data_IF_102754816558
#
_entry.id   IF_102754816558
#
_cell.length_a   1.000
_cell.length_b   1.000
_cell.length_c   1.000
_cell.angle_alpha   90.00
_cell.angle_beta   90.00
_cell.angle_gamma   90.00
#
_symmetry.space_group_name_H-M   'P 1'
#
loop_
_entity.id
_entity.type
_entity.pdbx_description
1 polymer ?
#
# COMPACT_ATOMS: atom_id res chain seq x y z
N UNK A 1 -13.46 25.87 4.71
CA UNK A 1 -13.62 24.90 4.57
C UNK A 1 -12.72 24.45 3.02
N UNK A 2 -11.70 23.73 3.01
CA UNK A 2 -10.92 24.00 2.00
C UNK A 2 -11.85 22.26 1.33
N UNK A 3 -11.40 22.61 -0.25
CA UNK A 3 -11.99 21.74 -1.53
C UNK A 3 -11.09 20.82 -2.00
N UNK A 4 -12.44 19.59 -2.65
CA UNK A 4 -13.53 19.55 -2.25
C UNK A 4 -13.68 18.34 -0.60
N UNK A 5 -14.86 18.70 -0.03
CA UNK A 5 -15.33 18.21 0.98
C UNK A 5 -16.12 16.90 0.80
N UNK A 6 -14.98 15.88 1.30
CA UNK A 6 -15.99 14.41 1.11
C UNK A 6 -17.18 14.18 1.88
N UNK A 7 -18.35 13.82 1.59
CA UNK A 7 -19.24 13.53 2.52
C UNK A 7 -19.88 11.82 2.73
N UNK A 8 -19.72 10.83 1.60
CA UNK A 8 -20.17 9.76 1.34
C UNK A 8 -18.72 8.84 0.59
N UNK A 9 -18.50 8.06 1.04
CA UNK A 9 -17.55 6.69 0.67
C UNK A 9 -18.39 5.42 0.80
N UNK A 10 -18.86 4.73 0.23
CA UNK A 10 -19.69 3.42 0.37
C UNK A 10 -20.05 2.84 -0.68
N UNK A 11 -20.06 1.32 -0.39
CA UNK A 11 -20.44 0.16 -1.33
C UNK A 11 -22.04 0.22 -1.66
N UNK A 12 -22.53 0.98 -2.17
CA UNK A 12 -24.12 0.64 -3.10
C UNK A 12 -24.36 0.11 -3.85
N UNK A 13 -24.67 -1.56 -3.72
CA UNK A 13 -24.84 -2.84 -4.41
C UNK A 13 -23.32 -2.84 -4.68
N UNK A 14 -23.42 -2.84 -6.13
CA UNK A 14 -21.83 -3.37 -6.90
C UNK A 14 -21.23 -2.22 -7.05
N UNK A 15 -21.63 -1.16 -6.64
CA UNK A 15 -20.85 0.06 -7.33
C UNK A 15 -20.27 0.99 -6.17
N UNK A 16 -19.13 1.40 -6.05
CA UNK A 16 -18.51 2.57 -4.90
C UNK A 16 -19.24 3.97 -5.10
N UNK A 17 -20.33 4.09 -4.00
CA UNK A 17 -20.54 5.39 -4.54
C UNK A 17 -19.62 6.48 -3.72
N UNK A 18 -19.54 7.77 -4.08
CA UNK A 18 -18.68 8.65 -3.63
C UNK A 18 -19.29 10.11 -4.01
N UNK A 19 -19.47 10.74 -3.19
CA UNK A 19 -20.03 11.82 -3.07
C UNK A 19 -19.49 13.11 -1.91
N UNK A 20 -20.19 14.08 -2.33
CA UNK A 20 -19.28 15.50 -1.24
C UNK A 20 -19.97 16.24 -1.79
N UNK A 21 -19.54 18.06 -1.73
CA UNK A 21 -19.66 19.37 -1.49
C UNK A 21 -18.58 20.14 -2.18
N UNK A 22 -18.77 20.98 -2.75
CA UNK A 22 -17.64 22.15 -3.13
C UNK A 22 -18.63 23.65 -2.80
N UNK A 23 -17.20 24.24 -2.02
CA UNK A 23 -18.09 25.95 -2.39
C UNK A 23 -18.47 26.34 -3.52
N UNK A 24 -19.41 26.68 -3.54
CA UNK A 24 -19.54 28.12 -5.21
C UNK A 24 -18.78 29.13 -5.18
N UNK A 25 -17.71 28.99 -5.72
CA UNK A 25 -17.04 30.12 -6.07
C UNK A 25 -17.45 30.97 -7.46
N UNK A 26 -16.87 32.13 -7.56
CA UNK A 26 -17.43 32.66 -8.17
C UNK A 26 -17.00 32.89 -9.76
N UNK A 27 -16.14 31.80 -9.56
CA UNK A 27 -15.41 31.07 -11.25
C UNK A 27 -16.05 29.83 -11.76
N UNK A 28 -16.72 29.72 -10.77
CA UNK A 28 -17.98 28.26 -11.00
C UNK A 28 -19.00 28.23 -11.69
N UNK A 29 -19.76 28.10 -13.14
CA UNK A 29 -20.73 28.59 -13.57
C UNK A 29 -21.67 27.85 -12.88
N UNK A 30 -22.72 28.23 -12.92
CA UNK A 30 -24.35 27.97 -12.16
C UNK A 30 -24.42 26.50 -12.27
N UNK A 31 -24.19 25.64 -13.41
CA UNK A 31 -24.30 24.25 -13.42
C UNK A 31 -22.98 23.86 -14.05
N UNK A 32 -22.26 23.46 -12.90
CA UNK A 32 -20.95 22.98 -13.48
C UNK A 32 -20.93 21.47 -13.74
N UNK A 33 -20.20 20.86 -15.38
CA UNK A 33 -19.91 19.87 -15.33
C UNK A 33 -19.17 19.31 -13.74
N UNK A 34 -19.22 18.07 -13.85
CA UNK A 34 -17.94 16.93 -12.76
C UNK A 34 -18.14 15.88 -13.51
N UNK A 35 -16.73 15.14 -13.36
CA UNK A 35 -16.36 14.06 -13.49
C UNK A 35 -15.72 13.16 -12.43
N UNK A 36 -16.02 12.45 -11.99
CA UNK A 36 -14.93 11.89 -11.09
C UNK A 36 -13.99 10.94 -12.04
N UNK A 37 -12.66 10.98 -11.71
CA UNK A 37 -11.75 10.77 -11.98
C UNK A 37 -11.05 9.81 -11.67
N UNK A 38 -10.87 8.46 -12.22
CA UNK A 38 -9.90 7.34 -11.59
C UNK A 38 -8.32 7.34 -12.35
N UNK A 39 -7.08 7.35 -12.12
CA UNK A 39 -5.86 7.55 -12.49
C UNK A 39 -5.02 6.55 -11.61
N UNK A 40 -4.48 5.52 -12.86
CA UNK A 40 -3.70 4.29 -12.23
C UNK A 40 -2.63 5.04 -12.03
N UNK A 41 -1.75 4.59 -10.79
CA UNK A 41 -0.70 4.98 -10.02
C UNK A 41 0.67 5.06 -11.16
N UNK A 42 0.62 3.75 -11.03
CA UNK A 42 1.84 3.09 -11.72
C UNK A 42 1.60 2.80 -13.10
N UNK A 43 0.62 3.73 -13.78
CA UNK A 43 0.50 3.25 -15.17
C UNK A 43 0.04 5.11 -16.00
N UNK A 44 -0.50 4.30 -17.53
CA UNK A 44 -1.24 5.46 -17.73
C UNK A 44 -2.80 5.29 -17.43
N UNK A 45 -3.52 4.29 -16.90
CA UNK A 45 -4.73 4.22 -17.11
C UNK A 45 -5.54 5.70 -16.31
N UNK A 46 -6.19 6.05 -17.03
CA UNK A 46 -7.46 7.23 -16.97
C UNK A 46 -8.72 6.80 -17.36
N UNK A 47 -10.25 6.72 -16.28
CA UNK A 47 -11.21 6.64 -16.46
C UNK A 47 -12.07 8.13 -16.06
N UNK A 48 -12.44 8.25 -16.89
CA UNK A 48 -13.76 9.52 -16.28
C UNK A 48 -15.28 8.60 -16.23
N UNK A 49 -15.64 8.86 -15.36
CA UNK A 49 -17.14 8.65 -14.93
C UNK A 49 -18.13 9.70 -14.68
N UNK A 50 -19.22 10.16 -15.15
CA UNK A 50 -20.30 11.09 -14.61
C UNK A 50 -20.38 11.40 -13.26
N UNK A 51 -20.11 12.46 -13.22
CA UNK A 51 -20.89 13.32 -11.61
C UNK A 51 -22.10 13.73 -12.25
N UNK A 52 -23.10 13.07 -10.80
CA UNK A 52 -24.42 13.91 -10.91
C UNK A 52 -24.15 15.12 -10.01
N UNK A 53 -24.82 16.06 -10.12
CA UNK A 53 -24.75 17.54 -9.65
C UNK A 53 -25.72 18.08 -9.57
N UNK A 54 -25.60 18.53 -8.06
CA UNK A 54 -26.85 19.32 -7.37
C UNK A 54 -26.66 20.57 -6.49
N UNK A 55 -27.14 21.20 -6.38
CA UNK A 55 -27.40 22.22 -5.46
C UNK A 55 -28.19 22.38 -4.01
N UNK A 56 -27.30 22.41 -2.97
CA UNK A 56 -27.69 22.15 -1.28
C UNK A 56 -27.32 23.18 -0.44
N UNK A 57 -27.91 24.00 0.32
CA UNK A 57 -27.55 25.04 1.35
C UNK A 57 -26.56 25.86 0.75
N UNK A 58 -26.23 26.39 -0.29
CA UNK A 58 -25.30 27.42 -1.03
C UNK A 58 -24.08 26.54 -1.82
N UNK A 59 -24.23 25.04 -1.41
CA UNK A 59 -23.12 24.55 -2.09
C UNK A 59 -23.26 23.77 -3.21
N UNK A 60 -22.40 23.11 -4.08
CA UNK A 60 -22.77 22.22 -5.41
C UNK A 60 -22.40 21.10 -4.15
N UNK A 61 -22.42 20.18 -4.88
CA UNK A 61 -23.20 19.02 -4.66
C UNK A 61 -23.03 17.99 -5.57
N UNK A 62 -21.69 16.79 -5.44
CA UNK A 62 -21.38 15.72 -6.09
C UNK A 62 -21.81 14.56 -5.63
N UNK A 63 -22.12 13.59 -6.58
CA UNK A 63 -22.41 12.02 -6.59
C UNK A 63 -22.19 11.40 -7.93
N UNK A 64 -21.03 10.42 -7.46
CA UNK A 64 -20.88 9.51 -8.63
C UNK A 64 -20.45 8.23 -7.86
N UNK A 65 -21.02 7.01 -8.79
CA UNK A 65 -20.87 5.52 -9.00
C UNK A 65 -20.03 5.30 -9.60
N UNK A 66 -19.25 4.10 -9.01
CA UNK A 66 -18.20 3.59 -9.37
C UNK A 66 -18.23 2.11 -9.85
N UNK A 67 -18.70 1.35 -10.74
CA UNK A 67 -19.21 0.08 -10.91
C UNK A 67 -17.83 -0.65 -11.00
N UNK A 68 -17.23 -1.26 -10.22
CA UNK A 68 -16.11 -1.42 -10.12
C UNK A 68 -16.10 -3.35 -11.34
N UNK A 69 -17.00 -3.48 -11.74
CA UNK A 69 -17.44 -4.85 -12.30
C UNK A 69 -17.88 -4.54 -13.58
N UNK A 70 -17.81 -3.27 -14.10
CA UNK A 70 -18.49 -2.82 -15.12
C UNK A 70 -18.17 -1.27 -15.57
N UNK A 71 -17.16 -0.86 -15.70
CA UNK A 71 -16.76 0.48 -15.95
C UNK A 71 -16.55 1.10 -17.31
N UNK A 72 -16.24 1.15 -17.84
CA UNK A 72 -16.37 1.47 -19.52
C UNK A 72 -16.09 -0.04 -20.01
N UNK A 73 -17.04 0.41 -21.47
CA UNK A 73 -17.77 -0.62 -22.10
C UNK A 73 -17.95 -2.09 -21.41
N UNK A 74 -18.48 -2.05 -20.57
CA UNK A 74 -18.89 -3.25 -19.34
C UNK A 74 -17.44 -3.78 -19.39
N UNK A 75 -16.34 -3.53 -19.34
CA UNK A 75 -15.33 -4.28 -18.89
C UNK A 75 -15.66 -3.72 -17.21
N UNK A 76 -14.49 -4.98 -16.16
CA UNK A 76 -14.12 -4.95 -15.10
C UNK A 76 -13.30 -3.63 -14.97
N UNK A 77 -12.77 -2.88 -13.92
CA UNK A 77 -11.58 -1.87 -13.90
C UNK A 77 -10.91 -2.69 -13.77
N UNK A 78 -9.31 -2.98 -14.50
CA UNK A 78 -8.05 -3.34 -14.41
C UNK A 78 -7.39 -3.50 -12.63
N UNK A 79 -6.76 -4.50 -12.95
CA UNK A 79 -6.30 -4.38 -11.64
C UNK A 79 -5.01 -3.22 -11.39
N UNK A 80 -4.74 -3.07 -9.87
CA UNK A 80 -3.74 -2.13 -9.98
C UNK A 80 -4.41 -1.05 -9.12
N UNK A 81 -3.59 0.14 -8.54
CA UNK A 81 -4.07 1.44 -7.90
C UNK A 81 -4.31 2.42 -8.74
N UNK A 82 -5.63 2.57 -7.92
CA UNK A 82 -6.26 4.03 -8.46
C UNK A 82 -6.64 4.95 -7.23
N UNK A 83 -5.97 6.15 -8.42
CA UNK A 83 -6.04 7.29 -7.15
C UNK A 83 -7.81 7.92 -8.08
N UNK A 84 -8.13 8.91 -6.89
CA UNK A 84 -9.50 9.23 -7.38
C UNK A 84 -9.43 10.19 -6.88
N UNK A 85 -9.85 11.18 -8.38
CA UNK A 85 -10.13 12.60 -8.39
C UNK A 85 -11.31 13.19 -8.29
N UNK A 86 -12.06 14.43 -8.49
CA UNK A 86 -12.59 15.16 -8.99
C UNK A 86 -12.54 16.24 -10.11
N UNK A 87 -13.06 15.91 -11.15
CA UNK A 87 -12.37 17.04 -12.69
C UNK A 87 -14.23 18.12 -12.34
N UNK A 88 -13.81 19.29 -12.29
CA UNK A 88 -14.57 20.64 -12.41
C UNK A 88 -14.59 21.20 -13.27
N UNK A 89 -15.47 21.42 -14.41
CA UNK A 89 -15.37 22.38 -14.68
C UNK A 89 -15.93 21.89 -16.93
N UNK A 90 -16.01 23.01 -17.79
CA UNK A 90 -16.42 22.33 -18.68
C UNK A 90 -15.01 23.25 -20.04
N UNK A 91 -14.05 22.34 -20.93
CA UNK A 91 -14.76 20.94 -20.58
C UNK A 91 -14.19 20.50 -19.69
N UNK A 92 -14.25 19.06 -18.88
CA UNK A 92 -13.99 18.97 -17.51
C UNK A 92 -12.23 18.58 -17.95
N UNK A 93 -11.47 19.31 -16.82
CA UNK A 93 -9.78 19.50 -17.27
C UNK A 93 -9.48 20.49 -16.93
N UNK A 94 -10.44 21.66 -16.88
CA UNK A 94 -9.87 22.98 -16.02
C UNK A 94 -9.37 23.00 -14.96
N UNK A 95 -9.97 22.54 -13.81
CA UNK A 95 -9.75 21.75 -12.33
C UNK A 95 -9.73 20.29 -11.90
N UNK A 96 -8.79 19.89 -11.80
CA UNK A 96 -8.63 18.29 -10.94
C UNK A 96 -8.41 18.72 -9.34
N UNK A 97 -9.25 18.16 -8.45
CA UNK A 97 -8.55 18.31 -7.10
C UNK A 97 -8.93 16.43 -6.53
N UNK A 98 -8.03 16.17 -5.63
CA UNK A 98 -7.84 15.31 -4.90
C UNK A 98 -8.95 15.17 -3.96
N UNK A 99 -9.25 13.64 -4.02
CA UNK A 99 -10.53 13.46 -3.20
C UNK A 99 -10.06 12.78 -1.57
N UNK A 100 -10.68 13.38 -0.29
CA UNK A 100 -9.71 12.74 0.63
C UNK A 100 -9.36 13.79 1.77
N UNK A 101 -8.76 14.20 1.53
CA UNK A 101 -7.99 14.83 2.22
C UNK A 101 -8.99 16.11 3.44
N UNK A 102 -10.04 16.85 2.93
CA UNK A 102 -10.82 17.14 3.57
C UNK A 102 -12.36 16.46 3.68
N UNK A 103 -12.93 16.45 4.47
CA UNK A 103 -14.16 14.74 4.78
C UNK A 103 -15.15 15.56 5.74
N UNK A 104 -16.20 15.29 5.83
CA UNK A 104 -17.45 15.16 7.07
C UNK A 104 -16.26 13.91 8.43
N UNK A 105 -16.32 14.85 10.00
CA UNK A 105 -15.63 14.05 11.14
C UNK A 105 -16.39 13.05 10.99
N UNK A 106 -17.46 12.41 10.62
CA UNK A 106 -18.33 11.35 10.85
C UNK A 106 -17.92 10.60 9.40
N UNK A 107 -17.48 10.71 8.20
CA UNK A 107 -16.61 9.78 7.55
C UNK A 107 -16.36 8.82 7.90
N UNK A 108 -16.88 7.25 7.49
CA UNK A 108 -16.27 5.93 7.73
C UNK A 108 -14.99 6.07 7.20
N UNK A 109 -13.69 6.31 7.66
CA UNK A 109 -12.40 6.03 7.14
C UNK A 109 -11.84 4.65 7.15
N UNK A 110 -12.64 3.40 7.51
CA UNK A 110 -12.33 2.18 7.40
C UNK A 110 -11.94 1.76 6.26
N UNK A 111 -11.38 0.42 5.31
CA UNK A 111 -11.24 0.18 4.34
C UNK A 111 -12.95 -0.51 3.74
N UNK A 112 -13.18 0.21 2.75
CA UNK A 112 -14.63 -0.32 1.99
C UNK A 112 -13.86 -1.88 0.90
N UNK A 113 -14.36 -2.49 1.32
CA UNK A 113 -13.74 -4.06 0.71
C UNK A 113 -15.32 -4.40 0.19
N UNK A 114 -14.73 -5.12 -0.88
CA UNK A 114 -15.53 -5.56 -1.63
C UNK A 114 -15.03 -7.00 -2.50
N UNK A 115 -15.75 -8.22 -2.45
CA UNK A 115 -15.07 -9.58 -3.77
C UNK A 115 -15.83 -9.10 -5.23
N UNK A 116 -15.38 -9.01 -6.06
CA UNK A 116 -16.34 -9.45 -7.49
C UNK A 116 -15.97 -10.33 -7.94
N UNK A 117 -16.82 -11.08 -9.07
CA UNK A 117 -16.85 -12.06 -9.46
C UNK A 117 -15.41 -12.35 -9.94
N UNK A 118 -14.83 -14.14 -9.88
CA UNK A 118 -13.60 -14.28 -9.97
C UNK A 118 -12.69 -14.52 -8.55
N UNK A 119 -12.84 -14.05 -7.71
CA UNK A 119 -12.43 -13.48 -6.27
C UNK A 119 -11.67 -12.32 -6.25
N UNK A 120 -11.46 -11.82 -7.30
CA UNK A 120 -10.92 -10.19 -7.30
C UNK A 120 -11.20 -9.47 -6.28
N UNK A 121 -10.61 -8.96 -5.44
CA UNK A 121 -10.60 -8.16 -4.44
C UNK A 121 -10.49 -6.61 -4.82
N UNK A 122 -11.44 -5.97 -4.18
CA UNK A 122 -11.50 -4.54 -4.59
C UNK A 122 -11.66 -3.79 -3.02
N UNK A 123 -10.59 -2.39 -2.74
CA UNK A 123 -10.80 -1.92 -1.80
C UNK A 123 -10.44 -0.27 -1.96
N UNK A 124 -11.79 0.79 -1.13
CA UNK A 124 -11.57 1.72 -1.28
C UNK A 124 -11.16 2.08 -0.10
N UNK A 125 -10.13 3.14 0.15
CA UNK A 125 -9.33 3.64 1.52
C UNK A 125 -8.64 4.97 1.20
N UNK A 126 -8.96 5.43 2.16
CA UNK A 126 -7.58 6.75 2.49
C UNK A 126 -6.55 6.43 2.59
N UNK A 127 -4.97 6.91 1.95
CA UNK A 127 -4.23 6.65 1.72
C UNK A 127 -2.97 7.41 2.78
N UNK A 128 -1.98 7.42 3.01
CA UNK A 128 -1.42 8.48 4.09
C UNK A 128 -1.25 9.80 4.42
N UNK A 129 -1.66 10.92 2.75
CA UNK A 129 -2.13 11.78 2.78
C UNK A 129 -3.62 12.00 2.90
N UNK A 130 -4.31 10.74 3.10
CA UNK A 130 -5.47 11.54 3.40
C UNK A 130 -6.31 11.08 2.24
N UNK A 131 -5.69 11.02 0.85
CA UNK A 131 -6.40 10.69 -0.22
C UNK A 131 -7.07 9.35 -0.61
N UNK A 132 -8.34 9.77 -1.26
CA UNK A 132 -9.02 8.46 -1.34
C UNK A 132 -8.48 7.35 -2.57
N UNK A 133 -8.34 6.29 -2.42
CA UNK A 133 -8.13 5.58 -3.72
C UNK A 133 -8.34 4.16 -4.14
N UNK A 134 -8.27 3.17 -4.58
CA UNK A 134 -9.23 2.39 -4.81
C UNK A 134 -8.11 1.13 -5.51
N UNK A 135 -7.60 -0.03 -4.73
CA UNK A 135 -6.65 -1.11 -4.90
C UNK A 135 -7.30 -2.19 -5.74
N UNK A 136 -7.23 -2.97 -6.98
CA UNK A 136 -7.98 -3.62 -7.01
C UNK A 136 -6.72 -5.07 -7.50
N UNK A 137 -7.50 -6.13 -7.12
CA UNK A 137 -6.50 -7.26 -7.23
C UNK A 137 -5.49 -7.43 -6.09
N UNK A 138 -5.42 -6.84 -5.34
CA UNK A 138 -4.45 -6.62 -4.23
C UNK A 138 -3.04 -7.15 -4.62
N UNK A 139 -2.14 -6.67 -5.14
CA UNK A 139 -0.94 -6.78 -5.53
C UNK A 139 -0.25 -5.76 -4.63
N UNK A 140 0.70 -6.26 -4.26
CA UNK A 140 1.78 -5.40 -3.56
C UNK A 140 2.04 -4.18 -4.13
N UNK A 141 1.91 -3.00 -3.70
CA UNK A 141 2.14 -2.07 -4.48
C UNK A 141 3.20 -1.34 -3.40
N UNK A 142 4.84 -0.76 -4.34
CA UNK A 142 5.95 -0.18 -3.80
C UNK A 142 5.11 1.49 -2.97
N UNK A 143 5.95 1.18 -1.36
CA UNK A 143 4.83 2.32 -0.57
C UNK A 143 6.69 2.75 0.00
N UNK A 144 7.69 2.86 -1.20
CA UNK A 144 8.66 3.85 -0.23
C UNK A 144 9.44 2.71 -0.04
N UNK A 145 10.65 3.54 1.12
CA UNK A 145 11.63 2.61 2.31
C UNK A 145 11.28 3.20 3.40
N UNK A 146 11.65 2.02 4.14
CA UNK A 146 12.04 2.05 6.14
C UNK A 146 13.62 1.76 6.33
N UNK A 147 13.99 2.07 7.40
CA UNK A 147 15.66 1.66 8.09
C UNK A 147 15.00 0.37 8.62
N UNK A 148 16.06 -0.26 8.81
CA UNK A 148 16.00 -1.44 9.74
C UNK A 148 16.87 -0.40 10.92
N UNK A 149 16.45 -0.96 11.86
CA UNK A 149 17.12 -0.30 13.17
C UNK A 149 18.54 -1.39 13.83
N UNK A 150 18.01 -2.42 13.13
CA UNK A 150 19.28 -3.72 13.36
C UNK A 150 18.96 -5.01 12.98
N UNK A 151 20.39 -5.91 12.39
CA UNK A 151 20.67 -7.16 11.58
C UNK A 151 21.61 -7.75 12.69
N UNK A 152 21.27 -8.79 13.42
CA UNK A 152 21.89 -9.62 14.70
C UNK A 152 21.78 -10.98 14.61
N UNK A 153 23.09 -11.52 14.59
CA UNK A 153 22.88 -13.20 14.66
C UNK A 153 22.53 -13.82 15.91
N UNK A 154 21.61 -14.28 16.10
CA UNK A 154 21.20 -15.00 17.16
C UNK A 154 21.67 -16.28 17.06
N UNK A 155 22.67 -16.68 18.29
CA UNK A 155 23.50 -17.76 18.10
C UNK A 155 22.74 -19.20 18.68
N UNK A 156 21.45 -18.59 19.38
CA UNK A 156 20.77 -19.86 19.90
C UNK A 156 19.68 -20.35 19.49
N UNK A 157 19.46 -19.44 18.72
CA UNK A 157 18.59 -19.99 17.38
C UNK A 157 18.94 -20.42 15.80
N UNK A 158 20.35 -20.24 15.69
CA UNK A 158 21.26 -19.76 14.54
C UNK A 158 20.35 -19.28 13.55
N UNK A 159 19.81 -17.96 13.51
CA UNK A 159 18.79 -17.47 12.61
C UNK A 159 19.38 -15.82 12.79
N UNK A 160 19.68 -15.00 11.59
CA UNK A 160 19.54 -13.58 11.12
C UNK A 160 18.25 -13.17 11.91
N UNK A 161 18.65 -11.91 12.82
CA UNK A 161 17.19 -11.44 13.14
C UNK A 161 17.37 -9.86 12.64
N UNK A 162 16.31 -9.51 12.35
CA UNK A 162 15.87 -7.68 11.41
C UNK A 162 15.22 -7.41 12.11
N UNK A 163 15.43 -6.40 12.78
CA UNK A 163 14.33 -5.33 13.41
C UNK A 163 14.38 -3.97 12.95
N UNK A 164 13.13 -3.44 12.96
CA UNK A 164 12.99 -2.30 12.64
C UNK A 164 12.06 -1.47 13.31
N UNK A 165 11.82 0.38 12.84
CA UNK A 165 10.03 0.55 13.10
C UNK A 165 9.76 1.14 11.80
N UNK A 166 8.58 1.33 11.85
CA UNK A 166 7.95 2.45 10.82
C UNK A 166 6.69 3.28 11.61
N UNK A 167 6.80 4.61 11.09
CA UNK A 167 5.86 5.48 11.54
C UNK A 167 4.19 4.89 11.41
N UNK A 168 3.88 5.29 12.82
CA UNK A 168 2.72 4.68 13.29
C UNK A 168 1.73 5.53 12.55
N UNK A 169 1.86 6.27 12.39
CA UNK A 169 0.55 7.52 11.75
C UNK A 169 0.52 7.46 10.08
N UNK A 170 1.64 6.49 9.78
CA UNK A 170 1.03 5.81 8.25
C UNK A 170 0.08 4.76 8.31
N UNK A 171 -0.30 4.23 9.45
CA UNK A 171 -1.60 3.33 10.18
C UNK A 171 -2.47 4.15 10.38
N UNK A 172 -3.66 3.77 9.92
CA UNK A 172 -4.75 4.46 10.17
C UNK A 172 -5.78 2.82 10.81
N UNK A 173 -5.18 1.58 10.84
CA UNK A 173 -5.71 0.51 11.05
C UNK A 173 -4.82 -0.63 11.44
N UNK A 174 -4.98 -1.97 11.67
CA UNK A 174 -4.33 -2.99 11.81
C UNK A 174 -3.90 -3.61 10.63
N UNK A 175 -2.52 -3.70 11.07
CA UNK A 175 -1.50 -4.61 9.83
C UNK A 175 -1.05 -5.63 10.52
N UNK A 176 -0.86 -6.86 9.31
CA UNK A 176 0.12 -7.97 9.09
C UNK A 176 1.55 -7.25 8.90
N UNK A 177 2.82 -8.19 9.24
CA UNK A 177 4.16 -8.04 8.87
C UNK A 177 4.68 -9.44 8.39
N UNK A 178 5.24 -9.10 7.13
CA UNK A 178 5.96 -10.38 5.98
C UNK A 178 7.08 -9.46 5.70
N UNK A 179 8.46 -10.10 6.34
CA UNK A 179 9.70 -9.76 4.90
C UNK A 179 9.42 -10.80 3.76
N UNK A 180 10.05 -9.84 3.04
CA UNK A 180 9.69 -10.76 1.88
C UNK A 180 11.17 -10.59 1.65
N UNK A 181 12.08 -11.51 0.68
CA UNK A 181 13.48 -11.67 0.24
C UNK A 181 13.27 -11.80 -0.83
N UNK A 182 13.60 -11.24 -1.61
CA UNK A 182 13.90 -11.29 -3.35
C UNK A 182 15.35 -11.67 -3.64
N UNK A 183 15.56 -13.03 -4.34
CA UNK A 183 16.69 -13.03 -4.76
C UNK A 183 17.02 -12.44 -6.13
N UNK A 184 18.18 -11.83 -6.30
CA UNK A 184 18.66 -10.76 -7.24
C UNK A 184 18.12 -11.52 -8.62
N UNK A 185 19.37 -12.32 -9.24
CA UNK A 185 19.62 -13.08 -9.94
C UNK A 185 18.31 -13.82 -10.85
N UNK A 186 17.04 -14.68 -9.88
CA UNK A 186 15.99 -15.43 -10.36
C UNK A 186 15.05 -14.85 -10.09
N UNK A 187 14.45 -13.86 -9.04
CA UNK A 187 13.38 -12.87 -8.70
C UNK A 187 12.77 -14.31 -8.02
N UNK A 188 13.02 -14.95 -7.20
CA UNK A 188 12.22 -16.04 -6.01
C UNK A 188 12.43 -15.34 -5.06
N UNK A 189 11.15 -15.39 -4.77
CA UNK A 189 10.65 -14.93 -3.10
C UNK A 189 10.58 -15.78 -2.12
N UNK A 190 11.57 -15.39 -0.78
CA UNK A 190 11.61 -16.19 0.65
C UNK A 190 10.49 -15.50 1.28
N UNK A 191 9.42 -15.82 2.25
CA UNK A 191 8.93 -14.71 2.83
C UNK A 191 8.71 -15.38 4.75
N UNK A 192 9.06 -14.61 5.43
CA UNK A 192 9.10 -14.54 6.87
C UNK A 192 8.09 -13.93 7.68
N UNK A 193 7.24 -14.29 8.27
CA UNK A 193 6.80 -13.54 9.24
C UNK A 193 7.47 -12.82 9.93
N UNK A 194 6.80 -11.37 10.00
CA UNK A 194 7.42 -10.14 11.04
C UNK A 194 6.07 -9.93 12.19
N UNK A 195 6.96 -10.51 13.44
CA UNK A 195 6.72 -10.33 14.23
C UNK A 195 5.99 -8.40 14.83
N UNK A 196 5.20 -7.59 15.01
CA UNK A 196 4.54 -6.49 15.07
C UNK A 196 4.43 -5.92 16.60
N UNK A 197 5.13 -5.43 16.92
CA UNK A 197 4.90 -4.68 18.21
C UNK A 197 4.61 -3.43 18.23
N UNK A 198 3.43 -3.13 19.28
CA UNK A 198 3.15 -1.56 18.97
C UNK A 198 4.01 -0.82 20.02
N UNK A 199 4.41 0.57 20.10
CA UNK A 199 4.96 1.25 20.93
C UNK A 199 5.14 2.62 20.92
N UNK A 200 3.91 3.12 21.18
CA UNK A 200 4.12 4.57 21.59
C UNK A 200 3.46 4.97 19.77
N UNK A 201 4.56 5.93 19.04
CA UNK A 201 4.26 6.59 18.24
C UNK A 201 4.86 5.90 16.44
N UNK A 202 5.78 4.35 16.88
CA UNK A 202 5.93 3.27 16.13
C UNK A 202 4.96 2.26 16.01
N UNK A 203 5.44 1.64 15.24
CA UNK A 203 5.38 0.11 14.63
C UNK A 203 6.48 -0.54 14.87
N UNK A 204 6.89 -1.40 15.36
CA UNK A 204 8.34 -1.94 15.81
C UNK A 204 7.52 -3.73 15.12
N UNK A 205 8.91 -4.22 14.40
CA UNK A 205 8.86 -5.00 13.55
C UNK A 205 10.49 -6.02 13.81
N UNK A 206 9.99 -7.26 14.04
CA UNK A 206 10.93 -8.19 14.31
C UNK A 206 10.98 -9.06 13.35
N UNK A 207 11.70 -9.93 12.59
CA UNK A 207 11.32 -11.10 11.41
C UNK A 207 12.76 -12.01 11.81
N UNK A 208 12.68 -12.91 12.25
CA UNK A 208 13.72 -14.15 12.40
C UNK A 208 13.59 -15.16 10.85
N UNK A 209 14.89 -15.13 10.42
CA UNK A 209 15.42 -15.75 9.01
C UNK A 209 16.24 -16.71 9.31
N UNK A 210 15.81 -18.34 9.40
CA UNK A 210 16.39 -19.18 9.40
C UNK A 210 17.49 -19.65 8.70
N UNK A 211 18.86 -19.76 8.78
CA UNK A 211 20.01 -19.46 7.25
C UNK A 211 20.52 -20.89 7.73
N UNK A 212 20.11 -21.71 9.14
CA UNK A 212 20.90 -23.33 9.09
C UNK A 212 20.12 -24.51 9.53
N UNK A 213 18.64 -24.40 9.90
CA UNK A 213 17.76 -25.07 9.74
C UNK A 213 16.50 -25.02 9.82
N UNK A 214 16.27 -25.52 9.06
CA UNK A 214 14.55 -25.55 8.99
C UNK A 214 13.51 -26.33 10.35
N UNK A 215 13.19 -25.79 11.69
CA UNK A 215 12.30 -26.39 12.15
C UNK A 215 10.60 -27.00 11.34
N UNK A 216 10.35 -26.06 10.59
CA UNK A 216 9.66 -26.18 9.74
C UNK A 216 9.37 -25.66 8.56
N UNK A 217 10.16 -25.00 8.02
CA UNK A 217 10.39 -24.21 6.29
C UNK A 217 11.43 -23.87 6.38
N UNK A 218 12.02 -24.63 4.69
CA UNK A 218 13.16 -24.73 4.28
C UNK A 218 14.10 -23.37 4.51
N UNK A 219 15.60 -23.58 5.18
CA UNK A 219 15.91 -22.07 5.01
C UNK A 219 16.62 -21.52 4.05
N UNK A 220 16.83 -20.04 4.72
CA UNK A 220 17.16 -18.99 3.36
C UNK A 220 18.06 -19.86 2.09
N UNK A 221 17.70 -19.80 0.86
CA UNK A 221 18.79 -20.88 -0.02
C UNK A 221 19.37 -19.86 -0.45
N UNK A 222 20.95 -20.43 -1.21
CA UNK A 222 21.99 -19.46 -1.28
C UNK A 222 21.60 -18.80 -2.55
N UNK A 223 22.43 -17.18 -2.05
CA UNK A 223 22.26 -16.41 -3.46
C UNK A 223 22.44 -14.83 -2.31
N UNK A 224 22.22 -13.79 -2.96
CA UNK A 224 21.80 -12.43 -2.69
C UNK A 224 20.44 -11.95 -2.65
N UNK A 225 19.97 -11.93 -1.14
CA UNK A 225 18.19 -11.72 -0.67
C UNK A 225 18.61 -10.17 -1.03
N UNK A 226 17.28 -8.95 -2.05
CA UNK A 226 17.06 -7.78 -1.27
C UNK A 226 16.03 -7.98 -0.36
N UNK A 227 15.99 -7.44 0.68
CA UNK A 227 14.55 -7.44 1.87
C UNK A 227 14.06 -5.94 1.49
N UNK A 228 12.34 -6.28 1.55
CA UNK A 228 11.65 -5.60 1.88
C UNK A 228 10.66 -5.74 2.60
N UNK A 229 9.39 -5.16 3.68
CA UNK A 229 8.71 -5.26 4.26
C UNK A 229 7.36 -5.26 3.50
N UNK A 230 6.66 -6.14 3.55
CA UNK A 230 5.34 -5.74 3.39
C UNK A 230 4.12 -5.73 4.46
N UNK A 231 3.59 -4.79 4.23
CA UNK A 231 2.41 -4.81 5.43
C UNK A 231 1.25 -4.81 4.81
N UNK A 232 0.29 -6.11 5.67
CA UNK A 232 -0.90 -6.60 4.29
C UNK A 232 -1.65 -5.80 5.62
N UNK A 233 -3.02 -5.24 5.03
CA UNK A 233 -4.46 -4.61 5.46
C UNK A 233 -5.33 -5.32 4.80
N UNK A 234 -6.29 -5.42 5.01
CA UNK A 234 -7.88 -5.69 4.59
C UNK A 234 -7.38 -6.17 2.70
N UNK A 235 -6.70 -7.11 2.70
CA UNK A 235 -6.17 -7.50 1.77
C UNK A 235 -5.27 -6.99 0.45
N UNK A 236 -5.16 -5.88 0.73
CA UNK A 236 -3.69 -4.81 0.34
C UNK A 236 -2.60 -5.23 0.80
N UNK A 237 -1.70 -5.04 0.11
CA UNK A 237 -0.19 -4.94 0.48
C UNK A 237 0.76 -3.92 0.30
N UNK A 238 1.36 -3.56 1.01
CA UNK A 238 1.99 -2.30 0.62
C UNK A 238 3.99 -2.48 0.92
N UNK A 239 4.73 -2.54 -0.25
CA UNK A 239 6.14 -3.36 -0.07
C UNK A 239 7.19 -2.02 0.25
N UNK A 240 7.89 -1.80 1.33
CA UNK A 240 8.56 -0.82 1.48
C UNK A 240 9.87 -2.16 1.78
N UNK A 241 10.63 -0.87 0.53
CA UNK A 241 11.71 -1.29 1.03
C UNK A 241 13.04 -0.98 2.03
N UNK A 242 13.78 -2.11 2.50
CA UNK A 242 14.24 -2.20 3.38
C UNK A 242 15.67 -1.78 3.37
N UNK A 243 16.25 -0.48 4.43
CA UNK A 243 17.22 -0.26 4.05
C UNK A 243 18.50 -0.74 5.68
N UNK A 244 19.55 -1.01 5.04
CA UNK A 244 20.21 -1.78 5.93
C UNK A 244 20.73 -0.54 7.28
N UNK A 245 21.04 -1.31 8.43
CA UNK A 245 21.51 -0.41 9.26
C UNK A 245 23.50 -0.34 9.55
N UNK A 246 23.60 0.57 10.13
CA UNK A 246 25.07 0.38 10.50
C UNK A 246 25.43 -0.64 10.81
N UNK A 247 24.83 -1.41 11.18
CA UNK A 247 25.37 -2.57 11.88
C UNK A 247 24.63 -4.04 11.16
N UNK A 248 25.99 -4.66 10.69
CA UNK A 248 26.07 -5.61 10.04
C UNK A 248 26.36 -7.10 10.86
N UNK A 249 25.68 -8.35 9.87
CA UNK A 249 25.83 -9.73 10.33
C UNK A 249 26.71 -10.10 9.18
N UNK A 250 28.31 -10.54 9.62
CA UNK A 250 28.98 -11.60 8.90
C UNK A 250 29.06 -12.64 9.77
N UNK A 251 28.77 -13.89 9.45
CA UNK A 251 29.16 -15.50 10.19
C UNK A 251 29.21 -16.37 9.18
N UNK A 252 29.93 -17.00 10.24
CA UNK A 252 29.93 -18.66 9.35
C UNK A 252 28.96 -19.52 10.13
N UNK A 253 28.17 -20.12 9.31
CA UNK A 253 27.18 -21.21 9.76
C UNK A 253 27.33 -22.14 9.05
N UNK A 254 27.44 -23.23 9.90
CA UNK A 254 27.52 -24.90 8.90
C UNK A 254 26.24 -25.36 8.54
N UNK A 255 25.79 -25.80 6.83
CA UNK A 255 24.89 -26.36 6.21
C UNK A 255 25.12 -27.74 5.91
N UNK A 256 24.75 -28.43 5.91
CA UNK A 256 24.76 -29.84 5.01
C UNK A 256 26.31 -30.36 5.33
N UNK A 257 26.87 -30.01 6.32
CA UNK A 257 28.56 -30.52 6.48
C UNK A 257 29.20 -29.49 5.58
N UNK A 258 29.44 -27.90 5.25
CA UNK A 258 29.57 -27.25 5.00
C UNK A 258 29.89 -25.94 5.67
N UNK A 259 30.59 -25.17 5.81
CA UNK A 259 30.69 -24.46 6.06
C UNK A 259 30.09 -22.95 5.13
N UNK A 260 29.08 -22.24 5.28
CA UNK A 260 28.79 -21.35 4.39
C UNK A 260 28.65 -20.03 5.17
N UNK A 261 29.24 -18.82 4.51
CA UNK A 261 29.12 -17.80 5.20
C UNK A 261 28.01 -17.00 5.18
N UNK A 262 27.36 -16.48 6.00
CA UNK A 262 25.98 -15.51 6.01
C UNK A 262 26.77 -14.40 6.10
N UNK A 263 26.62 -13.36 5.57
CA UNK A 263 26.30 -11.70 6.08
C UNK A 263 25.59 -10.48 4.72
N UNK A 264 25.15 -9.73 5.62
CA UNK A 264 23.89 -8.60 5.65
C UNK A 264 25.09 -7.55 4.68
N UNK A 265 24.13 -6.41 3.78
CA UNK A 265 25.33 -4.98 3.58
C UNK A 265 24.97 -3.91 5.02
N UNK A 266 25.74 -3.17 5.02
CA UNK A 266 25.45 -1.94 5.59
C UNK A 266 24.75 -0.73 4.97
N UNK A 267 24.76 0.30 5.54
CA UNK A 267 24.00 1.52 5.54
C UNK A 267 25.42 2.20 4.52
N UNK A 268 24.23 3.09 3.30
CA UNK A 268 22.88 3.73 2.97
C UNK A 268 22.86 2.59 2.44
N UNK A 269 23.30 1.45 1.43
CA UNK A 269 22.54 0.39 0.70
C UNK A 269 21.30 -0.47 1.41
N UNK A 270 20.74 -0.72 0.28
CA UNK A 270 19.06 -1.11 0.59
C UNK A 270 20.17 -2.48 0.86
N UNK A 271 18.70 -3.10 2.32
CA UNK A 271 19.31 -3.87 2.83
C UNK A 271 19.12 -5.49 2.41
N UNK A 272 20.52 -6.16 2.26
CA UNK A 272 21.06 -7.47 1.54
C UNK A 272 21.35 -8.29 2.64
N UNK A 273 20.72 -9.70 2.15
CA UNK A 273 21.18 -10.88 3.26
C UNK A 273 22.19 -11.55 1.83
N UNK A 274 22.97 -11.90 2.13
CA UNK A 274 24.14 -12.85 1.13
C UNK A 274 24.43 -14.60 1.81
N UNK A 275 23.87 -15.29 1.20
CA UNK A 275 24.23 -16.63 1.58
C UNK A 275 25.12 -17.63 0.75
N UNK A 276 26.20 -17.77 1.42
CA UNK A 276 27.30 -18.68 0.43
C UNK A 276 28.51 -18.00 -0.45
N UNK A 277 28.42 -17.87 -0.93
CA UNK A 277 29.63 -16.86 -2.04
C UNK A 277 29.04 -16.51 -2.85
N UNK A 278 29.13 -15.01 -2.91
CA UNK A 278 28.59 -14.30 -4.29
C UNK A 278 29.48 -14.44 -5.47
#
# INVERSE_FOLDING_TARGET
>A
MSEPYLTEVGWAGSALRVAGAIRRDDDLPAAPEMELLLHERDGDGLLRLPASVGAENGLVTFEALVDVASVERGEPLPGGLWDVGLAIGTPPGGRVVELGPERAPGLDTSPQRRFLPGAVTVAAYFGGRGTLSIDVGGRSHVAGTTSADGVAWDERRAEVVITGHIDRRWLSMPVSGTLILTERDTRRTFEVIAALEETDDRLGYRAALPVTRAFVDDPLPRGTWDVSLCLGFSGMHRELGVLAPEGTVDVQVWRRLRHVRVSSSSAPDPLAITVGRA
#
